data_IF_316391257740
#
_entry.id   IF_316391257740
#
_cell.length_a   1.000
_cell.length_b   1.000
_cell.length_c   1.000
_cell.angle_alpha   90.00
_cell.angle_beta   90.00
_cell.angle_gamma   90.00
#
_symmetry.space_group_name_H-M   'P 1'
#
loop_
_entity.id
_entity.type
_entity.pdbx_description
1 polymer ?
#
# COMPACT_ATOMS: atom_id res chain seq x y z
N UNK A 1 9.83 -6.09 -22.02
CA UNK A 1 9.60 -4.25 -20.81
C UNK A 1 8.53 -3.57 -21.50
N UNK A 2 7.22 -3.82 -20.70
CA UNK A 2 6.13 -2.52 -21.81
C UNK A 2 7.13 -1.29 -21.20
N UNK A 3 7.45 -0.22 -22.46
CA UNK A 3 7.78 0.56 -22.65
C UNK A 3 6.77 1.70 -22.75
N UNK A 4 6.11 1.71 -21.76
CA UNK A 4 4.80 2.28 -21.65
C UNK A 4 5.01 3.57 -20.30
N UNK A 5 5.12 4.73 -20.25
CA UNK A 5 4.82 5.94 -19.51
C UNK A 5 3.99 5.69 -18.52
N UNK A 6 3.63 5.50 -17.40
CA UNK A 6 1.98 5.42 -17.13
C UNK A 6 2.57 6.72 -16.29
N UNK A 7 1.36 7.41 -15.97
CA UNK A 7 0.91 8.58 -15.44
C UNK A 7 0.43 7.86 -14.03
N UNK A 8 1.42 8.29 -12.88
CA UNK A 8 1.24 7.89 -11.54
C UNK A 8 -0.17 8.14 -11.13
N UNK A 9 -0.94 9.55 -11.70
CA UNK A 9 -2.24 10.20 -11.89
C UNK A 9 -3.26 9.00 -12.29
N UNK A 10 -3.10 8.13 -13.19
CA UNK A 10 -3.56 7.03 -13.59
C UNK A 10 -3.79 5.96 -12.47
N UNK A 11 -2.81 5.71 -11.76
CA UNK A 11 -2.54 4.21 -10.59
C UNK A 11 -4.04 4.14 -9.69
N UNK A 12 -3.77 3.37 -9.48
CA UNK A 12 -5.29 3.68 -8.59
C UNK A 12 -4.58 4.07 -6.98
N UNK A 13 -5.61 4.54 -6.08
CA UNK A 13 -5.26 4.95 -5.16
C UNK A 13 -4.48 4.06 -3.90
N UNK A 14 -3.41 3.94 -3.55
CA UNK A 14 -2.44 2.65 -2.64
C UNK A 14 -1.77 1.91 -3.95
N UNK A 15 -1.44 2.37 -4.88
CA UNK A 15 -0.36 1.85 -5.79
C UNK A 15 0.78 2.29 -5.26
N UNK A 16 1.94 1.36 -4.98
CA UNK A 16 2.89 1.55 -5.33
C UNK A 16 3.76 1.37 -6.17
N UNK A 17 4.64 1.61 -7.14
CA UNK A 17 5.30 1.54 -7.49
C UNK A 17 7.17 1.01 -7.21
N UNK A 18 7.19 1.23 -6.01
CA UNK A 18 8.66 1.70 -5.77
C UNK A 18 8.81 0.31 -5.65
N UNK A 19 7.95 -0.80 -5.15
CA UNK A 19 8.46 -2.03 -4.59
C UNK A 19 7.23 -2.88 -5.12
N UNK A 20 7.23 -4.56 -5.34
CA UNK A 20 6.12 -5.50 -4.98
C UNK A 20 5.16 -5.05 -3.77
N UNK A 21 4.04 -5.44 -4.42
CA UNK A 21 2.82 -5.08 -3.17
C UNK A 21 3.59 -6.50 -1.83
N UNK A 22 3.40 -6.20 -0.76
CA UNK A 22 3.57 -6.95 0.22
C UNK A 22 2.30 -7.04 1.25
N UNK A 23 1.63 -8.08 1.40
CA UNK A 23 -0.01 -8.07 2.11
C UNK A 23 0.20 -7.66 3.44
N UNK A 24 1.43 -8.79 4.07
CA UNK A 24 1.69 -8.49 5.12
C UNK A 24 2.17 -7.16 5.63
N UNK A 25 3.03 -6.52 5.19
CA UNK A 25 3.36 -5.09 5.79
C UNK A 25 2.74 -4.15 5.12
N UNK A 26 2.67 -2.63 5.54
CA UNK A 26 2.20 -1.31 5.38
C UNK A 26 3.00 -0.63 4.48
N UNK A 27 2.56 -0.91 3.25
CA UNK A 27 3.05 0.06 1.86
C UNK A 27 3.88 1.14 2.48
N UNK A 28 3.14 2.22 3.29
CA UNK A 28 3.73 3.33 3.73
C UNK A 28 4.78 2.96 4.74
N UNK A 29 5.06 2.39 5.33
CA UNK A 29 5.53 2.59 6.62
C UNK A 29 6.33 1.63 6.78
N UNK A 30 6.32 0.14 5.70
CA UNK A 30 7.00 -0.76 6.03
C UNK A 30 6.95 -1.55 7.07
N UNK A 31 5.73 -1.41 7.68
CA UNK A 31 5.70 -2.15 9.55
C UNK A 31 4.89 -3.11 8.86
N UNK A 32 5.04 -4.62 9.28
CA UNK A 32 4.14 -5.60 9.60
C UNK A 32 2.70 -5.34 10.20
N UNK A 33 1.37 -5.70 9.73
CA UNK A 33 0.08 -6.14 9.66
C UNK A 33 0.51 -7.40 11.66
N UNK A 34 1.03 -8.11 11.38
CA UNK A 34 1.37 -8.89 12.86
C UNK A 34 2.83 -8.27 13.48
N UNK A 35 2.38 -7.91 15.01
CA UNK A 35 3.47 -8.33 15.72
C UNK A 35 3.64 -8.58 16.79
N UNK A 36 4.27 -8.88 17.70
CA UNK A 36 4.56 -9.21 18.76
C UNK A 36 2.97 -9.80 19.42
N UNK A 37 2.59 -10.70 18.41
CA UNK A 37 0.97 -11.60 18.52
C UNK A 37 0.12 -10.86 18.73
N UNK A 38 -0.27 -9.44 18.03
CA UNK A 38 -0.67 -8.31 17.55
C UNK A 38 -1.29 -7.89 16.23
N UNK A 39 -2.09 -8.23 16.22
CA UNK A 39 -2.62 -7.88 14.68
C UNK A 39 -3.42 -6.24 14.67
N UNK A 40 -2.57 -6.03 13.90
CA UNK A 40 -2.92 -4.26 13.61
C UNK A 40 -3.89 -4.30 12.88
N UNK A 41 -4.66 -2.69 12.65
CA UNK A 41 -6.24 -2.57 11.92
C UNK A 41 -4.98 -2.21 10.59
N UNK A 42 -5.90 -2.75 9.42
CA UNK A 42 -5.63 -2.42 8.15
C UNK A 42 -6.30 -2.98 6.87
N UNK A 43 -5.89 -2.65 5.88
CA UNK A 43 -6.82 -3.18 4.77
C UNK A 43 -5.71 -3.13 3.87
N UNK A 44 -5.85 -4.89 2.23
CA UNK A 44 -5.54 -5.04 1.38
C UNK A 44 -6.21 -4.37 0.24
N UNK A 45 -5.64 -4.09 -0.35
CA UNK A 45 -6.33 -3.75 -1.57
C UNK A 45 -6.50 -3.67 -3.02
N UNK A 46 -6.98 -3.47 -3.87
CA UNK A 46 -7.34 -4.87 -5.21
C UNK A 46 -5.89 -4.88 -5.99
N UNK A 47 -4.97 -3.95 -5.52
CA UNK A 47 -4.10 -4.12 -6.33
C UNK A 47 -3.00 -4.78 -5.32
N UNK A 48 -2.94 -5.44 -4.38
CA UNK A 48 -2.62 -6.44 -3.90
C UNK A 48 -1.56 -5.46 -2.23
N UNK A 49 -1.30 -4.26 -2.56
CA UNK A 49 -1.08 -2.89 -1.71
C UNK A 49 -1.33 -3.28 -0.49
N UNK A 50 -0.67 -3.55 1.08
CA UNK A 50 -1.40 -3.30 2.01
C UNK A 50 -1.00 -2.02 3.07
N UNK A 51 -2.10 -1.78 3.52
CA UNK A 51 -2.10 -0.01 4.54
C UNK A 51 -2.51 -0.51 5.95
N UNK A 52 -1.50 0.17 6.98
CA UNK A 52 -3.16 0.63 7.97
C UNK A 52 -3.49 1.94 7.28
N UNK A 53 -5.39 2.06 7.78
CA UNK A 53 -6.30 2.99 7.48
C UNK A 53 -5.71 4.25 7.91
N UNK A 54 -5.04 4.31 8.70
CA UNK A 54 -4.19 5.82 9.26
C UNK A 54 -2.83 6.49 7.76
N UNK A 55 -2.52 4.99 7.51
CA UNK A 55 -1.32 5.14 6.47
C UNK A 55 -2.69 5.46 5.31
N UNK A 56 -3.46 4.81 4.95
CA UNK A 56 -3.80 4.83 3.44
C UNK A 56 -5.02 6.34 3.66
N UNK A 57 -5.84 6.71 4.76
CA UNK A 57 -6.08 7.94 4.99
C UNK A 57 -4.98 9.32 4.54
N UNK A 58 -3.60 8.90 4.54
CA UNK A 58 -2.88 10.32 4.24
C UNK A 58 -2.73 10.39 2.83
N UNK A 59 -3.02 9.29 2.54
CA UNK A 59 -2.67 9.36 0.54
C UNK A 59 -4.08 9.64 0.28
N UNK A 60 -5.17 9.57 0.74
CA UNK A 60 -6.51 9.84 0.49
C UNK A 60 -6.78 11.28 -0.08
N UNK A 61 -6.45 11.77 1.40
CA UNK A 61 -5.96 13.25 1.95
C UNK A 61 -5.51 14.16 1.29
N UNK A 62 -4.29 13.67 0.58
CA UNK A 62 -3.25 14.72 -0.07
C UNK A 62 -3.83 15.69 -1.25
#
# INVERSE_FOLDING_TARGET
TLDAIVDVKCLPTGFNATHPPSPNNCDLCNKPFIANNHMYNGEVLICDHGYYWGCLAYLEYK
#
